data_IF_164105879522
#
_entry.id   IF_164105879522
#
_cell.length_a   1.000
_cell.length_b   1.000
_cell.length_c   1.000
_cell.angle_alpha   90.00
_cell.angle_beta   90.00
_cell.angle_gamma   90.00
#
_symmetry.space_group_name_H-M   'P 1'
#
loop_
_entity.id
_entity.type
_entity.pdbx_description
1 polymer ?
#
# COMPACT_ATOMS: atom_id res chain seq x y z
N UNK A 1 22.85 -8.28 -0.07
CA UNK A 1 24.04 -7.17 -1.10
C UNK A 1 24.53 -7.32 -1.87
N UNK A 2 25.48 -6.67 -2.43
CA UNK A 2 25.72 -6.95 -3.94
C UNK A 2 27.16 -6.12 -4.40
N UNK A 3 27.63 -5.67 -5.40
CA UNK A 3 28.87 -5.32 -5.73
C UNK A 3 28.71 -4.53 -6.51
N UNK A 4 29.23 -3.01 -6.79
CA UNK A 4 29.11 -2.46 -7.73
C UNK A 4 30.59 -2.56 -8.88
N UNK A 5 30.06 -2.06 -9.77
CA UNK A 5 31.55 -2.31 -11.25
C UNK A 5 32.64 -2.37 -10.46
N UNK A 6 33.35 -1.21 -9.37
CA UNK A 6 34.30 -0.79 -9.28
C UNK A 6 34.34 -1.49 -8.00
N UNK A 7 34.08 -2.84 -7.65
CA UNK A 7 34.11 -3.28 -6.39
C UNK A 7 33.96 -3.06 -4.97
N UNK A 8 33.03 -1.86 -5.01
CA UNK A 8 32.12 -1.03 -3.78
C UNK A 8 31.24 -2.01 -3.08
N UNK A 9 31.15 -2.54 -2.04
CA UNK A 9 30.18 -3.11 -1.08
C UNK A 9 28.82 -2.20 -1.39
N UNK A 10 27.79 -3.24 -2.09
CA UNK A 10 26.14 -1.98 -1.67
C UNK A 10 25.55 -3.09 -1.30
N UNK A 11 24.25 -2.61 -0.98
CA UNK A 11 23.06 -3.15 0.05
C UNK A 11 21.97 -2.83 -1.12
N UNK A 12 20.88 -3.77 -0.21
CA UNK A 12 19.46 -3.75 -1.20
C UNK A 12 18.15 -3.08 -0.88
N UNK A 13 18.76 -2.14 0.14
CA UNK A 13 18.02 -1.84 1.66
C UNK A 13 17.22 -2.91 2.27
N UNK A 14 16.18 -2.49 2.76
CA UNK A 14 15.03 -3.55 3.50
C UNK A 14 14.62 -4.66 2.46
N UNK A 15 14.11 -5.65 2.70
CA UNK A 15 14.58 -6.88 2.17
C UNK A 15 15.13 -7.23 0.76
N UNK A 16 16.08 -7.02 1.33
CA UNK A 16 17.11 -7.15 0.32
C UNK A 16 17.39 -8.90 0.01
N UNK A 17 17.03 -9.72 1.20
CA UNK A 17 16.58 -11.24 0.98
C UNK A 17 16.23 -11.62 -0.19
N UNK A 18 14.49 -11.31 -0.21
CA UNK A 18 13.55 -11.48 -1.14
C UNK A 18 14.32 -11.30 -2.43
N UNK A 19 14.27 -10.04 -2.38
CA UNK A 19 15.25 -9.25 -3.78
C UNK A 19 15.97 -10.36 -4.62
N UNK A 20 17.23 -10.66 -3.56
CA UNK A 20 18.24 -11.46 -4.06
C UNK A 20 17.71 -12.97 -4.45
N UNK A 21 16.88 -13.14 -3.33
CA UNK A 21 16.17 -14.88 -3.90
C UNK A 21 15.54 -14.79 -5.29
N UNK A 22 14.78 -13.54 -5.57
CA UNK A 22 14.69 -13.55 -6.98
C UNK A 22 15.20 -13.73 -7.91
N UNK A 23 16.07 -12.98 -7.78
CA UNK A 23 16.87 -12.32 -8.76
C UNK A 23 17.95 -13.83 -9.45
N UNK A 24 18.22 -14.31 -8.06
CA UNK A 24 18.92 -15.77 -8.47
C UNK A 24 18.50 -16.72 -8.97
N UNK A 25 16.71 -17.08 -8.89
CA UNK A 25 15.88 -17.56 -9.27
C UNK A 25 15.76 -17.82 -10.97
N UNK A 26 15.95 -16.20 -10.78
CA UNK A 26 15.60 -15.63 -12.08
C UNK A 26 17.02 -15.73 -13.20
N UNK A 27 18.17 -15.62 -12.49
CA UNK A 27 19.39 -16.18 -13.11
C UNK A 27 19.43 -17.44 -13.18
N UNK A 28 19.13 -18.42 -12.86
CA UNK A 28 19.50 -19.85 -12.97
C UNK A 28 18.12 -20.12 -13.40
N UNK A 29 17.01 -19.71 -13.89
CA UNK A 29 15.72 -20.08 -14.66
C UNK A 29 15.23 -21.22 -13.96
N UNK A 30 14.88 -20.92 -12.39
CA UNK A 30 14.69 -21.94 -10.70
C UNK A 30 12.93 -21.94 -12.03
N UNK A 31 12.62 -23.05 -11.56
CA UNK A 31 10.79 -23.55 -11.61
C UNK A 31 10.34 -23.28 -10.67
N UNK A 32 10.77 -22.22 -9.52
CA UNK A 32 10.12 -21.85 -7.91
C UNK A 32 10.68 -20.95 -7.09
N UNK A 33 10.58 -19.77 -7.02
CA UNK A 33 11.64 -18.58 -5.92
C UNK A 33 10.57 -18.81 -4.38
N UNK A 34 10.67 -19.93 -3.64
CA UNK A 34 10.45 -20.15 -2.43
C UNK A 34 10.60 -18.66 -1.90
N UNK A 35 9.89 -18.20 -1.02
CA UNK A 35 10.15 -17.03 0.23
C UNK A 35 9.33 -17.73 1.53
N UNK A 36 10.24 -17.97 2.44
CA UNK A 36 10.03 -18.88 3.48
C UNK A 36 10.16 -17.73 4.94
N UNK A 37 9.15 -17.81 5.33
CA UNK A 37 8.87 -15.86 6.23
C UNK A 37 8.17 -16.77 7.39
N UNK A 38 7.74 -16.26 8.34
CA UNK A 38 7.04 -16.81 9.69
C UNK A 38 5.64 -16.53 10.08
N UNK A 39 5.51 -16.17 9.01
CA UNK A 39 3.94 -16.30 8.42
C UNK A 39 3.45 -17.45 7.69
N UNK A 40 2.15 -18.09 7.58
CA UNK A 40 1.68 -19.17 6.95
C UNK A 40 2.08 -19.15 5.06
N UNK A 41 1.66 -17.28 4.90
CA UNK A 41 1.51 -17.34 3.35
C UNK A 41 0.83 -16.02 3.23
N UNK A 42 0.12 -15.23 2.13
CA UNK A 42 -0.55 -14.32 1.97
C UNK A 42 -1.69 -14.05 2.39
N UNK A 43 -1.76 -13.66 3.91
CA UNK A 43 -3.38 -13.31 4.31
C UNK A 43 -4.06 -12.51 3.78
N UNK A 44 -5.58 -12.08 3.92
CA UNK A 44 -6.80 -11.02 3.78
C UNK A 44 -6.32 -9.78 4.67
N UNK A 45 -5.41 -10.22 6.36
CA UNK A 45 -5.04 -8.38 6.66
C UNK A 45 -4.05 -9.19 7.53
N UNK A 46 -3.54 -8.32 8.19
CA UNK A 46 -2.57 -8.45 9.16
C UNK A 46 -3.31 -9.58 10.31
N UNK A 47 -2.80 -10.99 10.48
CA UNK A 47 -3.36 -11.65 11.79
C UNK A 47 -3.13 -11.34 13.22
N UNK A 48 -1.90 -10.25 13.77
CA UNK A 48 -1.65 -9.79 15.28
C UNK A 48 -3.18 -8.73 14.72
N UNK A 49 -4.06 -7.97 13.86
CA UNK A 49 -4.69 -6.93 14.16
C UNK A 49 -5.78 -7.65 13.89
N UNK A 50 -6.39 -8.68 12.97
CA UNK A 50 -7.34 -9.29 12.52
C UNK A 50 -7.19 -11.43 13.21
N UNK A 51 -7.66 -11.87 13.69
CA UNK A 51 -7.44 -13.02 14.21
C UNK A 51 -8.22 -13.75 13.17
N UNK A 52 -8.92 -13.57 12.49
CA UNK A 52 -10.06 -13.94 11.26
C UNK A 52 -9.48 -13.59 9.75
N UNK A 53 -8.11 -13.33 10.10
CA UNK A 53 -7.35 -13.30 8.55
C UNK A 53 -7.57 -14.55 7.75
N UNK A 54 -8.02 -14.63 6.45
CA UNK A 54 -8.18 -15.88 5.50
C UNK A 54 -6.79 -15.96 4.85
N UNK A 55 -6.08 -17.14 5.02
CA UNK A 55 -4.99 -17.36 4.27
C UNK A 55 -5.71 -17.62 2.90
N UNK A 56 -5.00 -17.14 1.73
CA UNK A 56 -4.43 -17.40 0.52
C UNK A 56 -4.17 -18.62 -0.07
N UNK A 57 -5.07 -19.65 -0.92
CA UNK A 57 -4.07 -20.61 -1.37
C UNK A 57 -3.00 -19.97 -2.44
N UNK A 58 -4.09 -19.08 -3.28
CA UNK A 58 -3.16 -18.76 -4.69
C UNK A 58 -3.88 -17.24 -4.78
N UNK A 59 -2.81 -16.25 -5.21
CA UNK A 59 -3.03 -15.11 -5.69
C UNK A 59 -2.19 -14.44 -7.33
N UNK A 60 -2.40 -13.52 -7.77
CA UNK A 60 -1.69 -12.78 -8.83
C UNK A 60 -0.55 -12.25 -8.37
N UNK A 61 0.40 -12.05 -9.49
CA UNK A 61 1.54 -11.50 -9.05
C UNK A 61 1.19 -9.85 -8.89
N UNK A 62 0.19 -9.05 -9.75
CA UNK A 62 -0.29 -7.95 -9.37
C UNK A 62 -0.83 -7.44 -8.31
N UNK A 63 -1.98 -8.56 -7.79
CA UNK A 63 -2.44 -8.62 -6.24
C UNK A 63 -1.23 -8.54 -4.86
N UNK A 64 -0.56 -9.71 -5.30
CA UNK A 64 0.73 -9.86 -4.50
C UNK A 64 1.40 -8.60 -4.07
N UNK A 65 2.11 -8.15 -5.52
CA UNK A 65 2.96 -6.80 -5.89
C UNK A 65 2.30 -5.39 -5.14
N UNK A 66 0.64 -5.00 -5.11
CA UNK A 66 -0.06 -4.60 -4.68
C UNK A 66 -0.30 -4.69 -3.46
N UNK A 67 -0.36 -5.73 -2.94
CA UNK A 67 -0.75 -5.92 -1.08
C UNK A 67 0.65 -5.46 -0.24
N UNK A 68 2.19 -6.07 -0.80
CA UNK A 68 3.38 -5.50 -0.06
C UNK A 68 3.52 -4.39 -0.37
N UNK A 69 3.00 -3.45 -1.51
CA UNK A 69 3.32 -1.86 -1.84
C UNK A 69 1.98 -1.61 -0.90
N UNK A 70 0.80 -1.64 -0.65
CA UNK A 70 0.01 -1.16 0.70
C UNK A 70 0.39 -1.03 2.40
N UNK A 71 1.25 -2.54 2.35
CA UNK A 71 2.04 -2.65 4.26
C UNK A 71 1.63 -4.08 3.91
N UNK A 72 1.31 -4.98 3.55
CA UNK A 72 1.27 -6.47 3.75
C UNK A 72 2.94 -6.97 3.84
N UNK A 73 3.36 -7.11 5.24
CA UNK A 73 4.73 -6.96 5.31
C UNK A 73 5.18 -8.96 5.33
N UNK A 74 4.91 -9.04 3.95
CA UNK A 74 4.72 -11.17 3.67
C UNK A 74 5.74 -11.30 2.63
N UNK A 75 6.21 -10.40 1.79
CA UNK A 75 7.52 -10.05 0.60
C UNK A 75 7.89 -8.93 0.00
N UNK A 76 9.00 -8.47 -0.29
CA UNK A 76 9.29 -7.07 -0.77
C UNK A 76 8.79 -6.92 -2.00
N UNK A 77 7.32 -6.06 -2.90
CA UNK A 77 6.99 -6.12 -3.74
C UNK A 77 8.44 -6.14 -4.86
N UNK A 78 9.87 -5.22 -4.05
CA UNK A 78 10.01 -5.65 -6.40
C UNK A 78 10.96 -7.65 -6.03
N UNK A 79 10.95 -8.38 -5.24
CA UNK A 79 10.83 -9.62 -5.32
C UNK A 79 9.93 -10.32 -6.23
N UNK A 80 8.72 -10.00 -5.76
CA UNK A 80 7.56 -10.14 -6.93
C UNK A 80 7.92 -9.52 -8.39
N UNK A 81 8.29 -8.08 -8.81
CA UNK A 81 8.57 -7.90 -9.54
C UNK A 81 9.53 -8.63 -10.77
N UNK A 82 10.49 -8.93 -10.46
CA UNK A 82 11.18 -9.55 -10.54
C UNK A 82 10.60 -11.17 -11.14
N UNK A 83 10.44 -11.81 -10.21
CA UNK A 83 9.67 -12.91 -10.21
C UNK A 83 8.66 -12.71 -11.85
N UNK A 84 7.64 -12.24 -11.98
CA UNK A 84 6.44 -11.62 -12.30
C UNK A 84 7.31 -11.40 -14.03
N UNK A 85 9.03 -10.70 -13.83
CA UNK A 85 8.81 -10.37 -15.29
C UNK A 85 9.71 -11.76 -15.82
N UNK A 86 10.01 -12.68 -15.11
CA UNK A 86 10.93 -13.77 -15.56
C UNK A 86 9.91 -15.24 -15.94
N UNK A 87 8.33 -14.93 -15.44
CA UNK A 87 7.67 -16.12 -15.67
C UNK A 87 7.81 -17.20 -14.05
N UNK A 88 8.80 -16.69 -13.54
CA UNK A 88 8.58 -17.83 -11.85
C UNK A 88 7.87 -17.91 -11.12
N UNK A 89 7.35 -18.91 -10.98
CA UNK A 89 5.90 -18.74 -9.42
C UNK A 89 6.92 -18.66 -8.15
N UNK A 90 5.97 -17.85 -7.92
CA UNK A 90 6.75 -17.65 -6.02
C UNK A 90 5.36 -18.38 -4.85
N UNK A 91 6.58 -18.96 -4.10
CA UNK A 91 6.09 -20.14 -3.08
C UNK A 91 5.97 -19.27 -1.87
N UNK A 92 5.27 -18.57 -1.51
CA UNK A 92 5.76 -18.19 0.35
C UNK A 92 4.67 -19.36 1.24
N UNK A 93 5.55 -19.40 1.80
CA UNK A 93 5.49 -20.81 3.22
C UNK A 93 6.28 -20.13 4.48
N UNK A 94 5.65 -20.47 5.66
CA UNK A 94 6.19 -20.46 7.08
C UNK A 94 7.50 -21.57 6.79
N UNK A 95 8.52 -21.08 7.38
CA UNK A 95 9.82 -21.75 7.93
C UNK A 95 9.35 -22.26 8.87
N UNK A 96 7.86 -22.40 9.93
CA UNK A 96 8.35 -23.00 11.15
C UNK A 96 7.29 -24.50 11.02
N UNK A 97 6.44 -24.50 9.94
CA UNK A 97 5.55 -25.84 9.43
C UNK A 97 5.73 -25.74 8.26
N UNK A 98 4.91 -27.41 7.95
CA UNK A 98 4.83 -27.72 6.60
C UNK A 98 2.90 -27.66 6.05
N UNK A 99 3.13 -26.20 6.15
CA UNK A 99 1.63 -25.77 5.65
C UNK A 99 1.86 -25.28 4.29
N UNK A 100 0.39 -25.12 3.34
CA UNK A 100 0.86 -25.47 2.25
C UNK A 100 0.94 -24.07 1.09
N UNK A 101 0.99 -22.80 2.45
CA UNK A 101 1.36 -21.72 1.96
C UNK A 101 0.24 -20.80 0.88
N UNK A 102 0.60 -19.84 0.59
CA UNK A 102 0.42 -19.08 -0.86
C UNK A 102 0.99 -19.22 -1.86
N UNK A 103 0.40 -19.22 -3.21
CA UNK A 103 1.16 -19.75 -4.43
C UNK A 103 0.81 -18.05 -5.19
N UNK A 104 1.91 -17.54 -5.65
CA UNK A 104 1.52 -16.18 -6.60
C UNK A 104 2.37 -17.14 -7.73
N UNK A 105 1.73 -16.81 -8.85
CA UNK A 105 1.70 -16.95 -10.16
C UNK A 105 0.77 -15.92 -10.92
N UNK A 106 1.32 -16.26 -12.85
CA UNK A 106 0.49 -15.41 -13.73
C UNK A 106 -1.44 -16.22 -14.41
N UNK A 107 -1.62 -15.37 -14.35
CA UNK A 107 -3.30 -16.26 -15.27
C UNK A 107 -3.99 -16.85 -13.97
N UNK A 108 -4.09 -16.41 -12.57
CA UNK A 108 -4.80 -17.18 -11.44
C UNK A 108 -5.06 -15.79 -10.81
N UNK A 109 -6.63 -15.58 -10.51
CA UNK A 109 -6.99 -14.46 -9.40
C UNK A 109 -7.64 -15.38 -8.25
N UNK A 110 -7.60 -15.26 -7.28
CA UNK A 110 -7.69 -15.64 -6.33
C UNK A 110 -9.51 -16.20 -6.20
N UNK A 111 -10.36 -15.15 -7.21
CA UNK A 111 -11.70 -15.19 -7.62
C UNK A 111 -11.70 -14.91 -8.55
N UNK A 112 -12.86 -15.24 -9.60
CA UNK A 112 -13.17 -15.46 -11.09
C UNK A 112 -14.30 -13.76 -11.33
N UNK A 113 -14.59 -13.64 -9.93
CA UNK A 113 -14.74 -12.28 -10.03
C UNK A 113 -14.68 -11.48 -9.29
N UNK A 114 -14.97 -9.79 -9.46
CA UNK A 114 -14.20 -8.71 -8.69
C UNK A 114 -14.40 -9.04 -7.28
N UNK A 115 -13.44 -8.60 -6.75
CA UNK A 115 -13.04 -9.04 -4.86
C UNK A 115 -12.17 -7.99 -4.45
N UNK A 116 -12.81 -7.92 -3.26
CA UNK A 116 -11.42 -7.29 -2.34
C UNK A 116 -10.91 -8.89 -1.74
N UNK A 117 -9.13 -8.93 -2.02
CA UNK A 117 -8.62 -9.78 -1.86
C UNK A 117 -7.41 -9.74 -0.27
N UNK A 118 -7.52 -8.28 -0.03
CA UNK A 118 -7.10 -7.98 1.58
C UNK A 118 -7.49 -7.01 1.77
N UNK A 119 -7.07 -6.26 2.87
CA UNK A 119 -7.25 -4.89 3.74
C UNK A 119 -6.00 -5.04 4.33
N UNK A 120 -4.93 -3.60 4.05
CA UNK A 120 -3.51 -3.73 4.55
C UNK A 120 -3.91 -2.27 5.67
N UNK A 121 -3.18 -1.97 6.42
CA UNK A 121 -3.01 -1.09 6.99
C UNK A 121 -1.47 -0.34 7.45
N UNK A 122 -1.21 0.87 6.93
CA UNK A 122 0.28 0.98 7.27
C UNK A 122 0.18 2.47 8.02
N UNK A 123 1.44 2.42 8.93
CA UNK A 123 1.87 3.82 10.43
C UNK A 123 2.71 4.17 9.38
N UNK A 124 3.23 5.50 10.65
CA UNK A 124 4.17 6.02 10.43
C UNK A 124 4.66 6.89 9.18
N UNK A 125 3.48 7.68 9.09
CA UNK A 125 3.71 8.53 7.37
C UNK A 125 2.47 9.73 7.78
N UNK A 126 3.71 11.26 7.29
CA UNK A 126 3.18 12.41 7.36
C UNK A 126 2.61 13.06 6.06
N UNK A 127 0.92 13.35 6.37
CA UNK A 127 0.46 14.14 4.84
C UNK A 127 0.76 15.84 5.31
N UNK A 128 2.04 16.01 3.95
CA UNK A 128 1.89 17.13 3.88
C UNK A 128 1.35 18.09 2.80
N UNK A 129 0.91 18.87 3.03
CA UNK A 129 -0.15 19.97 2.08
C UNK A 129 0.51 21.30 1.76
N UNK A 130 0.66 21.55 0.86
CA UNK A 130 0.64 22.94 0.26
C UNK A 130 0.04 23.66 -0.52
N UNK A 131 -0.30 25.07 -0.01
CA UNK A 131 -1.47 25.71 -0.39
C UNK A 131 -1.08 27.05 -1.04
N UNK A 132 -1.90 27.42 -2.43
CA UNK A 132 -2.15 28.01 -3.28
C UNK A 132 -0.85 28.39 -4.19
N UNK A 133 -0.60 26.88 -4.52
CA UNK A 133 0.66 26.29 -5.46
C UNK A 133 0.39 26.47 -6.78
N UNK A 134 0.78 28.01 -7.32
CA UNK A 134 0.60 28.21 -8.64
C UNK A 134 0.30 27.13 -10.01
N UNK A 135 -0.64 27.12 -10.20
CA UNK A 135 -1.13 25.93 -11.52
C UNK A 135 -0.40 26.29 -12.76
N UNK A 136 0.47 26.21 -12.84
CA UNK A 136 1.60 26.16 -14.19
C UNK A 136 2.47 25.45 -14.36
N UNK A 137 3.14 25.02 -15.59
CA UNK A 137 3.85 23.63 -15.80
C UNK A 137 5.31 24.17 -15.56
N UNK A 138 5.93 22.94 -14.93
CA UNK A 138 7.15 23.35 -14.04
C UNK A 138 6.93 22.99 -11.83
N UNK A 139 5.68 23.94 -11.81
CA UNK A 139 6.10 23.50 -10.37
C UNK A 139 5.91 22.88 -10.03
N UNK A 140 5.37 21.61 -10.20
CA UNK A 140 5.23 20.57 -9.40
C UNK A 140 6.61 19.72 -9.26
N UNK A 141 6.94 19.89 -10.97
CA UNK A 141 8.68 19.28 -11.00
C UNK A 141 9.85 19.90 -10.21
N UNK A 142 9.55 21.78 -9.79
CA UNK A 142 10.16 21.91 -8.78
C UNK A 142 10.23 21.41 -7.43
N UNK A 143 8.85 21.43 -6.72
CA UNK A 143 8.73 20.88 -5.44
C UNK A 143 8.97 19.48 -5.56
N UNK A 144 9.07 18.36 -6.34
CA UNK A 144 9.35 17.22 -6.15
C UNK A 144 10.69 16.89 -6.54
N UNK A 145 11.69 17.99 -7.23
CA UNK A 145 12.77 17.81 -7.31
C UNK A 145 13.57 18.28 -5.89
N UNK A 146 13.02 19.28 -5.09
CA UNK A 146 13.68 19.69 -3.73
C UNK A 146 13.36 18.92 -3.16
N UNK A 147 12.65 17.45 -3.21
CA UNK A 147 12.12 16.16 -2.35
C UNK A 147 13.17 15.24 -2.67
N UNK A 148 13.45 15.26 -3.75
CA UNK A 148 14.07 14.07 -4.67
C UNK A 148 15.44 14.59 -3.90
N UNK A 149 15.91 15.89 -4.19
CA UNK A 149 17.53 16.16 -3.72
C UNK A 149 17.78 15.76 -2.19
N UNK A 150 16.90 16.29 -0.85
CA UNK A 150 17.16 15.86 -0.06
C UNK A 150 16.90 14.30 -0.04
N UNK A 151 16.52 13.53 -0.54
CA UNK A 151 16.47 11.48 0.11
C UNK A 151 14.82 11.52 0.18
N UNK A 152 14.05 12.36 -0.15
CA UNK A 152 12.74 12.08 1.10
C UNK A 152 11.67 11.56 -0.11
N UNK A 153 11.38 10.06 0.12
CA UNK A 153 10.39 9.18 -0.86
C UNK A 153 9.42 9.96 -0.50
N UNK A 154 8.28 9.73 -1.43
CA UNK A 154 6.86 10.05 -1.76
C UNK A 154 6.45 8.86 -2.08
N UNK A 155 5.02 8.40 -1.47
CA UNK A 155 4.57 7.36 -1.22
C UNK A 155 2.88 7.75 -1.93
N UNK A 156 2.49 9.24 -2.04
CA UNK A 156 1.33 9.38 -2.32
C UNK A 156 1.33 10.55 -3.04
N UNK A 157 0.44 11.25 -4.21
CA UNK A 157 0.86 12.70 -4.39
C UNK A 157 -0.88 13.09 -4.69
N UNK A 158 -1.63 13.61 -4.61
CA UNK A 158 -3.02 14.23 -4.21
C UNK A 158 -2.60 15.68 -4.90
N UNK A 159 -3.60 15.99 -5.87
CA UNK A 159 -3.48 17.56 -6.32
C UNK A 159 -5.28 17.51 -6.85
N UNK A 160 -5.73 18.56 -5.93
CA UNK A 160 -7.02 18.65 -5.96
C UNK A 160 -7.11 19.91 -7.34
N UNK A 161 -7.15 20.18 -8.18
CA UNK A 161 -8.14 21.74 -9.11
C UNK A 161 -8.11 22.55 -7.97
N UNK A 162 -7.82 23.45 -7.99
CA UNK A 162 -9.22 24.72 -7.23
C UNK A 162 -9.07 25.64 -8.21
N UNK A 163 -10.29 26.66 -8.06
CA UNK A 163 -10.79 27.54 -9.05
C UNK A 163 -9.43 28.38 -9.80
N UNK A 164 -8.87 27.98 -11.15
CA UNK A 164 -9.05 28.77 -12.25
C UNK A 164 -7.14 29.79 -12.26
N UNK A 165 -6.24 29.34 -10.69
CA UNK A 165 -4.67 29.67 -11.41
C UNK A 165 -3.81 28.88 -9.89
N UNK A 166 -4.62 28.52 -8.98
CA UNK A 166 -3.92 28.07 -8.01
C UNK A 166 -4.63 26.36 -7.66
N UNK A 167 -3.56 25.57 -7.18
CA UNK A 167 -3.55 24.16 -6.82
C UNK A 167 -3.64 24.14 -5.31
N UNK A 168 -3.63 23.11 -4.70
CA UNK A 168 -3.14 22.72 -3.65
C UNK A 168 -2.80 21.41 -3.71
N UNK A 169 -1.71 21.28 -3.58
CA UNK A 169 -0.99 20.39 -3.30
C UNK A 169 -0.76 19.26 -1.97
N UNK A 170 -1.24 17.91 -2.19
CA UNK A 170 -1.24 16.85 -1.06
C UNK A 170 0.01 15.78 -1.43
N UNK A 171 0.87 15.19 -0.84
CA UNK A 171 1.68 14.16 -0.89
C UNK A 171 2.16 13.92 0.55
N UNK A 172 2.45 12.47 0.42
CA UNK A 172 2.51 11.23 1.91
C UNK A 172 3.82 11.09 1.78
N UNK A 173 4.44 11.32 3.14
CA UNK A 173 5.84 11.02 3.26
C UNK A 173 6.13 9.88 4.25
N UNK A 174 6.87 9.12 4.66
CA UNK A 174 7.42 8.45 5.65
C UNK A 174 7.11 9.58 7.15
N UNK A 175 6.80 9.22 8.23
CA UNK A 175 7.28 10.13 9.46
C UNK A 175 8.23 10.75 9.65
N UNK A 176 9.58 9.93 9.26
CA UNK A 176 10.85 10.19 9.51
C UNK A 176 11.18 11.10 8.74
N UNK A 177 10.72 11.77 7.53
CA UNK A 177 10.71 13.01 6.81
C UNK A 177 9.74 14.07 7.02
N UNK A 178 9.31 14.22 7.89
CA UNK A 178 8.04 15.22 8.17
C UNK A 178 8.81 16.73 8.76
N UNK A 179 10.33 16.25 9.45
CA UNK A 179 10.99 17.47 9.75
C UNK A 179 11.65 18.11 8.35
N UNK A 180 12.11 17.29 7.76
CA UNK A 180 12.69 18.00 6.44
C UNK A 180 11.64 18.63 5.34
N UNK A 181 10.24 17.84 5.25
CA UNK A 181 9.58 18.48 4.56
C UNK A 181 9.25 19.97 5.18
N UNK A 182 9.25 20.02 6.40
CA UNK A 182 8.58 20.88 7.43
C UNK A 182 10.16 22.31 6.85
N UNK A 183 11.31 21.85 6.52
CA UNK A 183 11.92 23.27 6.12
C UNK A 183 11.90 23.08 4.56
N UNK A 184 11.44 22.31 3.76
CA UNK A 184 11.49 22.30 2.59
C UNK A 184 10.09 23.75 2.41
N UNK A 185 8.80 23.43 3.25
CA UNK A 185 7.70 24.47 3.02
C UNK A 185 8.00 25.69 3.59
N UNK A 186 9.08 25.95 4.26
CA UNK A 186 9.89 27.47 4.91
C UNK A 186 10.58 27.89 3.48
N UNK A 187 10.80 27.21 2.77
CA UNK A 187 12.36 27.55 1.45
C UNK A 187 10.95 28.04 0.57
N UNK A 188 10.01 27.19 0.31
CA UNK A 188 9.06 27.07 -0.74
C UNK A 188 8.29 28.28 -0.78
N UNK A 189 7.79 28.50 0.59
CA UNK A 189 7.35 30.21 0.64
C UNK A 189 8.45 31.10 0.64
N UNK A 190 9.21 31.02 0.89
CA UNK A 190 10.56 32.16 0.63
C UNK A 190 10.26 32.64 -1.27
N UNK A 191 10.54 31.31 -1.93
CA UNK A 191 10.50 31.32 -2.83
C UNK A 191 9.39 31.86 -3.62
N UNK A 192 8.22 32.23 -3.07
CA UNK A 192 6.71 32.07 -3.49
C UNK A 192 6.10 31.02 -4.29
N UNK A 193 6.65 29.63 -3.93
CA UNK A 193 5.88 28.36 -5.06
C UNK A 193 5.35 28.22 -3.92
N UNK A 194 4.83 28.32 -2.70
CA UNK A 194 3.41 28.21 -1.97
C UNK A 194 2.62 29.13 -1.26
N UNK A 195 2.03 29.76 -0.56
CA UNK A 195 1.61 30.84 0.00
C UNK A 195 1.55 30.17 1.70
N UNK A 196 1.62 28.94 2.24
CA UNK A 196 1.89 28.46 3.16
C UNK A 196 1.75 26.68 2.82
N UNK A 197 2.22 26.28 3.72
CA UNK A 197 1.89 24.46 4.06
C UNK A 197 1.93 23.83 5.37
N UNK A 198 1.45 22.42 5.50
CA UNK A 198 0.96 22.42 6.47
C UNK A 198 1.57 20.85 6.71
N UNK A 199 2.22 20.35 7.48
CA UNK A 199 2.99 19.42 8.25
C UNK A 199 2.08 18.18 9.28
N UNK A 200 1.13 17.44 8.59
CA UNK A 200 -0.11 16.73 10.22
C UNK A 200 0.75 15.07 10.14
N UNK A 201 1.42 14.84 10.98
CA UNK A 201 1.81 14.08 11.89
C UNK A 201 0.57 12.48 12.31
N UNK A 202 1.25 11.70 12.99
CA UNK A 202 0.43 10.66 13.42
C UNK A 202 -0.41 10.18 12.17
N UNK A 203 -0.57 10.12 11.25
CA UNK A 203 -1.22 9.62 10.23
C UNK A 203 -0.98 8.61 9.66
N UNK A 204 -2.01 7.35 9.18
CA UNK A 204 -2.01 6.05 8.72
C UNK A 204 -3.12 5.78 7.45
N UNK A 205 -2.48 5.21 6.61
CA UNK A 205 -2.98 4.41 5.50
C UNK A 205 -3.77 3.28 5.46
N UNK A 206 -4.93 3.37 5.33
CA UNK A 206 -5.78 1.72 5.29
C UNK A 206 -6.04 1.85 3.55
N UNK A 207 -6.04 0.70 3.28
CA UNK A 207 -6.80 0.22 1.90
C UNK A 207 -6.96 -1.05 1.69
N UNK A 208 -7.95 -1.12 0.40
CA UNK A 208 -8.06 -2.21 0.65
C UNK A 208 -7.20 -2.38 -1.12
N UNK A 209 -7.34 -4.04 -1.46
CA UNK A 209 -6.33 -4.30 -2.41
C UNK A 209 -7.61 -5.36 -3.30
N UNK A 210 -7.15 -5.36 -4.26
CA UNK A 210 -8.46 -6.28 -5.12
C UNK A 210 -8.53 -6.44 -6.54
N UNK A 211 -8.69 -7.30 -7.14
CA UNK A 211 -8.77 -7.67 -8.75
C UNK A 211 -10.04 -5.97 -9.12
N UNK A 212 -9.81 -5.39 -10.16
CA UNK A 212 -11.05 -4.16 -11.05
C UNK A 212 -12.12 -3.55 -9.97
N UNK A 213 -11.18 -2.98 -9.16
CA UNK A 213 -11.67 -2.05 -8.11
C UNK A 213 -11.82 -0.77 -8.50
N UNK A 214 -11.46 -0.30 -9.34
CA UNK A 214 -12.24 0.73 -10.01
C UNK A 214 -13.05 0.66 -10.75
N UNK A 215 -13.15 -0.62 -11.29
CA UNK A 215 -14.30 -0.60 -12.41
C UNK A 215 -15.23 -1.56 -11.89
N UNK A 216 -15.35 -1.87 -10.39
CA UNK A 216 -16.16 -2.22 -9.88
C UNK A 216 -17.42 -1.67 -9.22
N UNK A 217 -18.43 -1.33 -9.41
CA UNK A 217 -19.39 -0.19 -8.47
C UNK A 217 -19.53 -0.89 -7.07
N UNK A 218 -19.23 -0.35 -6.16
CA UNK A 218 -19.94 -0.16 -4.76
C UNK A 218 -18.49 -0.87 -3.67
N UNK A 219 -17.77 -1.20 -4.52
CA UNK A 219 -16.75 -1.54 -3.10
C UNK A 219 -16.12 -0.84 -2.46
N UNK A 220 -15.78 0.90 -3.26
CA UNK A 220 -14.78 1.68 -2.43
C UNK A 220 -16.21 2.62 -1.54
N UNK A 221 -18.08 1.94 -1.65
CA UNK A 221 -18.59 3.05 -0.96
C UNK A 221 -18.75 2.00 0.13
N UNK A 222 -18.39 0.60 -0.09
CA UNK A 222 -18.72 -0.30 0.75
C UNK A 222 -17.51 -0.25 2.11
N UNK A 223 -16.34 0.27 1.48
CA UNK A 223 -15.02 0.77 2.18
C UNK A 223 -15.34 1.89 3.17
N UNK A 224 -15.89 2.95 2.39
CA UNK A 224 -16.23 4.00 3.38
C UNK A 224 -17.40 4.06 4.20
N UNK A 225 -18.27 3.40 3.93
CA UNK A 225 -19.68 3.44 4.88
C UNK A 225 -19.15 2.06 6.22
N UNK A 226 -18.06 1.46 5.82
CA UNK A 226 -17.13 0.70 7.17
C UNK A 226 -17.14 1.64 8.09
N UNK A 227 -16.16 2.52 7.48
CA UNK A 227 -15.61 3.65 8.38
C UNK A 227 -16.28 4.60 8.92
N UNK A 228 -17.06 4.93 8.01
CA UNK A 228 -18.39 5.39 8.89
C UNK A 228 -18.94 5.22 10.06
N UNK A 229 -19.45 4.06 9.80
CA UNK A 229 -20.18 3.37 11.50
C UNK A 229 -19.09 2.96 12.13
N UNK A 230 -17.79 3.40 12.12
CA UNK A 230 -16.66 3.13 13.59
C UNK A 230 -16.63 4.73 13.41
N UNK A 231 -17.46 5.99 13.24
CA UNK A 231 -16.54 7.05 13.24
C UNK A 231 -15.57 7.60 12.96
N UNK A 232 -15.16 7.01 11.74
CA UNK A 232 -13.46 7.25 11.00
C UNK A 232 -13.83 8.20 10.51
N UNK A 233 -13.11 9.61 10.31
CA UNK A 233 -13.10 10.62 9.61
C UNK A 233 -11.95 10.14 8.50
N UNK A 234 -12.50 10.56 7.07
CA UNK A 234 -11.49 10.24 5.78
C UNK A 234 -10.58 11.51 5.28
N UNK A 235 -9.35 11.69 5.43
CA UNK A 235 -8.49 13.06 5.21
C UNK A 235 -8.49 12.92 3.86
N UNK A 236 -8.01 11.82 3.00
CA UNK A 236 -7.55 11.86 1.89
C UNK A 236 -8.03 10.79 1.42
N UNK A 237 -8.45 10.69 0.11
CA UNK A 237 -8.94 9.08 -0.42
C UNK A 237 -7.80 9.15 -1.85
N UNK A 238 -7.23 7.86 -2.40
CA UNK A 238 -6.47 7.91 -3.30
C UNK A 238 -7.13 6.14 -4.00
N UNK A 239 -7.27 6.35 -4.89
CA UNK A 239 -7.68 4.89 -6.31
C UNK A 239 -6.43 4.61 -7.54
N UNK A 240 -6.27 3.54 -8.00
CA UNK A 240 -6.18 2.47 -8.74
C UNK A 240 -6.78 1.75 -9.25
N UNK A 241 -6.70 0.98 -10.79
CA UNK A 241 -7.50 -0.55 -10.46
C UNK A 241 -7.31 -0.82 -9.65
N UNK A 242 -6.58 -1.57 -8.61
CA UNK A 242 -6.29 -2.61 -7.98
C UNK A 242 -6.75 -1.96 -6.26
N UNK A 243 -6.29 -0.80 -5.87
CA UNK A 243 -6.00 -0.32 -4.15
C UNK A 243 -7.40 0.95 -4.68
N UNK A 244 -7.92 0.76 -3.89
CA UNK A 244 -8.83 1.97 -3.04
C UNK A 244 -8.27 2.18 -1.51
N UNK A 245 -7.49 3.69 -1.31
CA UNK A 245 -6.59 3.54 -0.30
C UNK A 245 -7.30 4.88 0.57
N UNK A 246 -7.44 5.05 1.47
CA UNK A 246 -7.69 5.98 2.73
C UNK A 246 -6.71 6.45 3.61
N UNK A 247 -6.69 8.09 4.31
CA UNK A 247 -5.56 8.28 4.76
C UNK A 247 -6.48 8.63 6.33
N UNK A 248 -6.16 8.24 7.20
CA UNK A 248 -6.45 8.46 8.55
C UNK A 248 -5.92 8.48 9.52
N UNK A 249 -6.26 8.92 11.02
CA UNK A 249 -5.12 9.60 12.03
C UNK A 249 -5.24 7.99 12.70
N UNK A 250 -3.52 7.91 13.11
CA UNK A 250 -2.69 6.64 13.30
C UNK A 250 -3.73 6.17 14.85
N UNK A 251 -4.38 6.37 15.64
CA UNK A 251 -5.01 6.27 16.78
C UNK A 251 -6.10 5.03 16.55
N UNK A 252 -6.67 5.40 15.14
CA UNK A 252 -7.88 4.84 14.21
C UNK A 252 -7.63 3.70 13.52
N UNK A 253 -6.27 3.42 13.03
CA UNK A 253 -5.78 2.38 11.97
C UNK A 253 -6.27 1.21 12.59
N UNK A 254 -5.92 0.62 13.70
CA UNK A 254 -6.56 -0.71 14.38
C UNK A 254 -7.94 -1.31 14.30
N UNK A 255 -8.78 -0.36 14.77
CA UNK A 255 -10.01 -0.15 14.46
C UNK A 255 -10.75 -0.17 12.97
N UNK A 256 -10.40 0.72 12.26
CA UNK A 256 -10.73 0.74 10.67
C UNK A 256 -10.29 -0.70 10.09
N UNK A 257 -8.99 -0.89 10.37
CA UNK A 257 -8.80 -2.13 9.62
C UNK A 257 -9.47 -3.46 9.88
N UNK A 258 -9.79 -3.49 11.22
CA UNK A 258 -10.69 -4.61 11.31
C UNK A 258 -11.98 -4.45 10.60
N UNK A 259 -12.80 -3.42 11.01
CA UNK A 259 -14.59 -3.38 10.64
C UNK A 259 -14.43 -3.06 9.26
N UNK A 260 -13.70 -2.65 8.34
CA UNK A 260 -13.38 -2.71 6.87
C UNK A 260 -13.01 -4.58 6.42
N UNK A 261 -12.02 -4.99 7.28
CA UNK A 261 -12.14 -6.39 6.96
C UNK A 261 -13.29 -7.48 6.76
N UNK A 262 -14.09 -6.84 8.16
CA UNK A 262 -15.05 -7.77 8.89
C UNK A 262 -15.84 -7.18 7.66
N UNK A 263 -16.37 -6.30 6.80
CA UNK A 263 -17.42 -5.64 5.74
C UNK A 263 -17.03 -5.86 4.45
N UNK A 264 -16.05 -6.66 4.53
CA UNK A 264 -15.56 -7.47 3.62
C UNK A 264 -15.57 -9.32 3.12
N UNK A 265 -15.07 -9.79 4.54
CA UNK A 265 -15.08 -11.44 4.97
C UNK A 265 -15.39 -11.69 6.34
N UNK A 266 -16.54 -10.95 6.85
CA UNK A 266 -17.42 -11.02 7.56
C UNK A 266 -18.26 -12.49 7.00
N UNK A 267 -19.13 -13.31 7.92
CA UNK A 267 -19.83 -14.16 7.84
C UNK A 267 -20.85 -12.73 7.53
N UNK A 268 -21.89 -13.27 6.46
CA UNK A 268 -23.16 -12.36 5.93
C UNK A 268 -24.25 -13.36 7.03
N UNK A 269 -25.08 -11.85 7.86
CA UNK A 269 -25.77 -12.34 8.86
C UNK A 269 -26.61 -12.89 8.56
N UNK A 270 -26.93 -14.24 9.04
CA UNK A 270 -28.07 -14.61 8.83
C UNK A 270 -29.14 -14.44 9.66
N UNK A 271 -29.78 -13.58 8.14
CA UNK A 271 -31.29 -13.35 8.81
C UNK A 271 -32.13 -14.19 9.19
N UNK A 272 -32.30 -14.61 10.67
CA UNK A 272 -33.53 -15.97 11.38
C UNK A 272 -34.58 -15.12 10.67
N UNK A 273 -35.24 -15.93 9.90
CA UNK A 273 -36.28 -15.67 9.39
C UNK A 273 -37.09 -16.17 11.06
N UNK A 274 -37.79 -14.89 10.85
CA UNK A 274 -38.93 -15.61 12.25
C UNK A 274 -39.68 -15.96 11.59
N UNK A 275 -39.88 -17.45 11.83
CA UNK A 275 -41.04 -18.59 11.62
C UNK A 275 -42.03 -17.73 12.82
N UNK A 276 -43.29 -17.33 12.27
CA UNK A 276 -44.26 -16.80 12.51
C UNK A 276 -44.82 -18.55 13.79
N UNK A 277 -45.37 -18.04 15.32
CA UNK A 277 -46.32 -18.42 15.38
C UNK A 277 -47.49 -17.91 15.19
#
# INVERSE_FOLDING_TARGET
QGVTEGDDVTTLGRGGGDITGAAVAAALNASVCEICTDVDGVLSADPNLVPGARLWPQISYEEAIEMASSGAKVLHPRAAEICMAYGIPIHVRSSFHHRAGTWIRQGVSAMEQPSVIGVSGDKKIAKVTLFEVPDRPGIAGEIFKDLADRDINIRLIIQSASNEERARITFIVDEEFADGATELIREWKKKGIASDGLVERDMAKIAIVGSRLSSTPGLAARMFMALAREGINIDCISSSEMKVACIITTDQLDRAVRAVHEEFFGEPEVVRQKVGA
#
